data_IF_112566932202
#
_entry.id   IF_112566932202
#
_cell.length_a   1.000
_cell.length_b   1.000
_cell.length_c   1.000
_cell.angle_alpha   90.00
_cell.angle_beta   90.00
_cell.angle_gamma   90.00
#
_symmetry.space_group_name_H-M   'P 1'
#
loop_
_entity.id
_entity.type
_entity.pdbx_description
1 polymer ?
#
# COMPACT_ATOMS: atom_id res chain seq x y z
N UNK A 1 -22.88 1.82 7.82
CA UNK A 1 -21.91 1.45 8.60
C UNK A 1 -21.90 -0.47 8.11
N UNK A 2 -21.39 -0.84 7.57
CA UNK A 2 -21.07 -2.47 7.87
C UNK A 2 -20.68 -3.08 9.35
N UNK A 3 -21.00 -4.06 9.91
CA UNK A 3 -21.31 -4.76 11.28
C UNK A 3 -20.50 -6.21 11.31
N UNK A 4 -19.42 -6.07 10.30
CA UNK A 4 -18.60 -7.20 10.25
C UNK A 4 -18.05 -7.39 11.27
N UNK A 5 -18.02 -8.30 12.39
CA UNK A 5 -17.25 -8.52 12.84
C UNK A 5 -16.59 -10.14 12.71
N UNK A 6 -15.17 -10.70 13.04
CA UNK A 6 -14.70 -11.80 12.00
C UNK A 6 -14.70 -12.41 13.33
N UNK A 7 -15.22 -13.98 12.90
CA UNK A 7 -15.64 -15.01 13.78
C UNK A 7 -14.13 -14.52 14.93
N UNK A 8 -13.18 -14.54 14.21
CA UNK A 8 -12.17 -14.81 15.28
C UNK A 8 -11.29 -13.66 16.27
N UNK A 9 -12.29 -12.39 16.37
CA UNK A 9 -12.79 -11.11 16.89
C UNK A 9 -12.26 -11.83 18.70
N UNK A 10 -11.44 -11.68 19.51
CA UNK A 10 -11.08 -11.61 20.63
C UNK A 10 -10.35 -13.88 20.82
N UNK A 11 -10.25 -14.06 20.07
CA UNK A 11 -9.34 -15.39 19.97
C UNK A 11 -7.68 -15.11 19.83
N UNK A 12 -6.97 -15.94 20.93
CA UNK A 12 -5.82 -16.32 21.07
C UNK A 12 -5.26 -15.63 19.12
N UNK A 13 -4.03 -14.97 18.87
CA UNK A 13 -3.89 -15.11 17.66
C UNK A 13 -4.78 -14.36 16.82
N UNK A 14 -5.93 -13.58 16.89
CA UNK A 14 -6.36 -12.60 16.21
C UNK A 14 -6.17 -11.40 17.43
N UNK A 15 -4.83 -11.08 16.57
CA UNK A 15 -4.37 -9.53 17.43
C UNK A 15 -4.51 -8.10 16.20
N UNK A 16 -5.35 -8.30 15.23
CA UNK A 16 -5.51 -7.36 14.29
C UNK A 16 -6.11 -6.09 15.22
N UNK A 17 -5.64 -5.07 14.86
CA UNK A 17 -5.85 -3.89 15.46
C UNK A 17 -7.16 -3.25 14.69
N UNK A 18 -7.45 -3.92 13.31
CA UNK A 18 -8.53 -2.86 13.02
C UNK A 18 -9.67 -3.77 12.77
N UNK A 19 -10.75 -2.99 13.47
CA UNK A 19 -12.11 -3.51 13.71
C UNK A 19 -13.44 -3.71 12.31
N UNK A 20 -12.33 -3.03 11.25
CA UNK A 20 -13.51 -2.74 9.70
C UNK A 20 -12.51 -2.73 9.23
N UNK A 21 -12.97 -3.15 7.80
CA UNK A 21 -12.32 -3.56 6.51
C UNK A 21 -12.48 -1.53 6.09
N UNK A 22 -13.06 -0.98 6.20
CA UNK A 22 -12.66 0.13 6.27
C UNK A 22 -11.28 0.87 6.80
N UNK A 23 -11.55 0.55 8.57
CA UNK A 23 -9.90 0.45 9.27
C UNK A 23 -8.71 -0.01 8.73
N UNK A 24 -9.14 -1.45 8.44
CA UNK A 24 -7.84 -1.48 7.44
C UNK A 24 -7.32 -1.06 6.14
N UNK A 25 -8.50 -0.67 5.27
CA UNK A 25 -8.17 -0.04 4.14
C UNK A 25 -7.11 1.51 4.49
N UNK A 26 -8.06 1.67 5.60
CA UNK A 26 -7.48 3.62 5.89
C UNK A 26 -5.78 3.51 6.99
N UNK A 27 -5.74 2.49 7.85
CA UNK A 27 -4.63 2.00 8.59
C UNK A 27 -3.61 1.56 8.80
N UNK A 28 -4.30 -0.09 7.63
CA UNK A 28 -3.39 -0.93 7.17
C UNK A 28 -2.29 -1.00 6.45
N UNK A 29 -1.08 -2.05 6.40
CA UNK A 29 -0.11 -1.90 5.33
C UNK A 29 -0.64 -2.33 4.31
N UNK A 30 -1.67 -2.58 3.53
CA UNK A 30 -1.92 -2.79 2.42
C UNK A 30 -2.51 -1.52 1.40
N UNK A 31 -1.37 -1.17 0.56
CA UNK A 31 -1.30 -0.79 -0.59
C UNK A 31 -2.81 -0.42 -1.48
N UNK A 32 -3.88 -0.44 -0.56
CA UNK A 32 -5.06 -0.82 -1.14
C UNK A 32 -5.97 1.36 -0.84
N UNK A 33 -6.66 1.46 -1.74
CA UNK A 33 -7.53 2.72 -1.81
C UNK A 33 -7.44 3.44 -2.91
N UNK A 34 -8.30 5.03 -2.65
CA UNK A 34 -7.36 6.01 -3.85
C UNK A 34 -6.23 6.11 -4.30
N UNK A 35 -5.18 6.95 -4.75
CA UNK A 35 -4.20 7.19 -5.46
C UNK A 35 -3.56 7.88 -4.24
N UNK A 36 -3.94 8.92 -4.07
CA UNK A 36 -4.12 9.71 -2.88
C UNK A 36 -2.80 8.96 -1.17
N UNK A 37 -4.92 7.77 -1.24
CA UNK A 37 -4.64 6.82 0.06
C UNK A 37 -2.65 5.79 -0.06
N UNK A 38 -3.02 5.13 -1.68
CA UNK A 38 -1.59 5.04 -1.86
C UNK A 38 -0.19 5.94 -1.38
N UNK A 39 -0.20 6.82 -2.16
CA UNK A 39 0.81 7.65 -2.24
C UNK A 39 1.30 7.95 -0.25
N UNK A 40 0.09 8.66 0.30
CA UNK A 40 0.12 8.69 1.93
C UNK A 40 0.85 7.29 2.76
N UNK A 41 0.37 6.39 2.15
CA UNK A 41 1.20 5.72 3.02
C UNK A 41 2.49 5.16 2.22
N UNK A 42 2.78 4.70 1.18
CA UNK A 42 4.15 4.96 0.76
C UNK A 42 5.09 6.11 1.49
N UNK A 43 4.53 7.24 1.71
CA UNK A 43 5.38 8.28 2.17
C UNK A 43 5.33 8.33 3.89
N UNK A 44 4.16 7.53 4.30
CA UNK A 44 4.40 7.43 5.63
C UNK A 44 5.12 5.73 6.12
N UNK A 45 5.57 5.50 5.20
CA UNK A 45 6.66 3.53 5.47
C UNK A 45 7.52 4.40 5.43
N UNK A 46 8.16 4.95 3.96
CA UNK A 46 9.27 5.79 3.52
C UNK A 46 10.01 6.64 5.12
N UNK A 47 9.11 7.94 5.57
CA UNK A 47 9.35 8.36 6.67
C UNK A 47 9.87 7.61 7.95
N UNK A 48 8.70 6.12 8.25
CA UNK A 48 9.29 5.33 9.21
C UNK A 48 10.23 4.32 9.21
N UNK A 49 10.77 4.15 8.32
CA UNK A 49 11.43 2.97 8.14
C UNK A 49 12.64 3.42 7.61
N UNK A 50 12.99 4.67 6.76
CA UNK A 50 14.26 5.44 5.64
C UNK A 50 14.15 4.39 5.13
N UNK A 51 13.70 3.87 4.13
CA UNK A 51 13.79 2.68 3.10
C UNK A 51 14.22 3.38 1.78
N UNK A 52 15.31 3.38 1.07
CA UNK A 52 15.32 3.74 -0.32
C UNK A 52 14.86 3.22 -1.27
N UNK A 53 14.21 1.58 -0.85
CA UNK A 53 13.74 0.50 -1.77
C UNK A 53 12.67 0.10 -1.15
N UNK A 54 11.23 -0.02 -2.16
CA UNK A 54 10.25 -0.40 -1.80
C UNK A 54 9.40 -1.50 -2.17
N UNK A 55 9.53 -2.59 -2.30
CA UNK A 55 9.25 -3.65 -3.51
C UNK A 55 7.71 -3.77 -3.27
N UNK A 56 6.94 -4.14 -4.30
CA UNK A 56 5.23 -3.45 -4.44
C UNK A 56 4.64 -4.90 -5.53
N UNK A 57 4.31 -5.81 -5.03
CA UNK A 57 3.39 -6.87 -5.33
C UNK A 57 1.97 -6.27 -6.24
N UNK A 58 1.82 -6.87 -7.32
CA UNK A 58 -0.05 -6.83 -7.75
C UNK A 58 -0.33 -8.27 -6.79
N UNK A 59 -1.78 -8.06 -6.42
CA UNK A 59 -2.60 -9.45 -6.21
C UNK A 59 -3.06 -9.76 -7.57
N UNK A 60 -2.84 -11.26 -8.17
CA UNK A 60 -3.40 -11.78 -9.20
C UNK A 60 -4.83 -12.21 -8.91
N UNK A 61 -5.21 -12.47 -7.23
CA UNK A 61 -6.45 -13.19 -7.26
C UNK A 61 -7.73 -12.04 -8.36
N UNK A 62 -7.91 -13.25 -9.03
CA UNK A 62 -9.15 -12.43 -9.45
C UNK A 62 -9.43 -11.43 -10.36
N UNK A 63 -7.79 -11.01 -10.76
CA UNK A 63 -7.91 -9.94 -11.90
C UNK A 63 -6.90 -10.54 -13.25
N UNK A 64 -7.99 -10.81 -14.37
CA UNK A 64 -7.35 -10.88 -15.67
C UNK A 64 -6.36 -10.02 -15.80
N UNK A 65 -5.43 -10.86 -16.92
CA UNK A 65 -3.89 -10.42 -17.27
C UNK A 65 -4.02 -8.32 -17.43
N UNK A 66 -5.02 -8.37 -18.22
CA UNK A 66 -5.19 -6.62 -18.97
C UNK A 66 -4.95 -5.62 -17.49
N UNK A 67 -6.18 -6.22 -16.61
CA UNK A 67 -6.97 -5.22 -15.44
C UNK A 67 -5.20 -5.23 -14.36
N UNK A 68 -4.45 -5.90 -14.31
CA UNK A 68 -3.17 -6.25 -13.63
C UNK A 68 -2.24 -5.68 -14.62
N UNK A 69 -2.08 -5.22 -15.56
CA UNK A 69 -1.31 -4.38 -16.49
C UNK A 69 -2.04 -2.33 -16.11
N UNK A 70 -3.37 -2.76 -16.68
CA UNK A 70 -3.93 -1.31 -16.15
C UNK A 70 -3.58 -0.24 -14.64
N UNK A 71 -3.82 -1.51 -13.57
CA UNK A 71 -3.60 -1.02 -12.17
C UNK A 71 -2.08 -0.67 -12.19
N UNK A 72 -1.23 -1.60 -12.88
CA UNK A 72 0.12 -0.96 -12.76
C UNK A 72 0.63 0.48 -13.55
N UNK A 73 0.01 0.63 -14.68
CA UNK A 73 -0.32 1.81 -15.13
C UNK A 73 -0.52 2.91 -14.25
N UNK A 74 -1.98 2.96 -13.83
CA UNK A 74 -2.11 3.88 -13.45
C UNK A 74 -1.84 4.24 -12.33
N UNK A 75 -0.94 3.01 -11.73
CA UNK A 75 -0.15 3.57 -10.58
C UNK A 75 1.22 3.93 -10.78
N UNK A 76 2.20 3.69 -11.80
CA UNK A 76 3.29 4.69 -12.25
C UNK A 76 2.86 6.17 -13.37
N UNK A 77 1.03 6.03 -13.28
CA UNK A 77 1.06 7.43 -13.87
C UNK A 77 0.84 8.24 -12.75
N UNK A 78 -0.27 7.60 -11.54
CA UNK A 78 -0.62 8.56 -10.85
C UNK A 78 -0.09 8.49 -9.17
N UNK A 79 0.60 7.52 -8.95
CA UNK A 79 1.43 7.49 -7.49
C UNK A 79 2.69 8.00 -7.86
N UNK A 80 3.85 6.87 -8.53
CA UNK A 80 5.05 6.82 -8.59
C UNK A 80 5.91 8.54 -8.59
N UNK A 81 4.78 9.39 -9.92
CA UNK A 81 6.01 10.83 -10.32
C UNK A 81 5.56 11.75 -8.83
N UNK A 82 4.09 12.13 -7.56
CA UNK A 82 4.24 11.95 -6.65
C UNK A 82 5.64 11.47 -5.78
N UNK A 83 5.47 10.04 -5.24
CA UNK A 83 6.36 9.44 -4.37
C UNK A 83 7.85 9.62 -4.59
N UNK A 84 8.27 9.73 -5.76
CA UNK A 84 9.51 9.97 -6.26
C UNK A 84 10.13 11.49 -6.20
N UNK A 85 8.92 12.32 -6.11
CA UNK A 85 9.36 14.07 -5.99
C UNK A 85 9.30 14.62 -4.43
N UNK A 86 8.42 13.59 -3.50
CA UNK A 86 8.80 13.63 -2.48
C UNK A 86 9.84 12.80 -1.03
N UNK A 87 9.55 11.40 -1.63
CA UNK A 87 10.81 10.68 -1.08
C UNK A 87 12.03 10.28 -2.29
N UNK A 88 12.84 11.29 -2.51
CA UNK A 88 13.84 11.09 -3.52
C UNK A 88 15.05 9.96 -2.85
N UNK A 89 15.82 9.66 -3.85
CA UNK A 89 17.00 8.74 -3.47
C UNK A 89 17.74 8.66 -4.14
N UNK A 90 19.36 8.49 -3.59
CA UNK A 90 20.37 8.51 -4.29
C UNK A 90 20.94 7.08 -4.71
N UNK A 91 19.84 6.29 -4.63
CA UNK A 91 21.13 4.51 -4.39
C UNK A 91 20.67 4.48 -5.67
N UNK A 92 20.80 5.21 -6.72
CA UNK A 92 20.86 4.51 -8.64
C UNK A 92 21.95 5.25 -8.79
N UNK A 93 22.30 6.77 -7.98
CA UNK A 93 23.58 7.68 -9.11
C UNK A 93 24.72 6.95 -8.99
N UNK A 94 25.49 6.89 -9.88
CA UNK A 94 26.96 6.88 -10.99
C UNK A 94 27.73 7.37 -9.42
N UNK A 95 27.91 6.25 -8.17
CA UNK A 95 28.68 6.60 -7.28
C UNK A 95 28.55 6.08 -5.49
N UNK A 96 27.61 4.67 -5.61
CA UNK A 96 27.51 4.56 -4.56
C UNK A 96 28.66 3.18 -4.20
#
# INVERSE_FOLDING_TARGET
RQNFKPHLAGKAGYNTPFATIEDAIAEGPQLIGSPQQVIDKLLGFHASYRHDLQSISVDGFGLERGEQIELLQRFAEEVLPVVRREAPTTLWEEGG
#
